data_IF_588109286358
#
_entry.id   IF_588109286358
#
_cell.length_a   1.000
_cell.length_b   1.000
_cell.length_c   1.000
_cell.angle_alpha   90.00
_cell.angle_beta   90.00
_cell.angle_gamma   90.00
#
_symmetry.space_group_name_H-M   'P 1'
#
loop_
_entity.id
_entity.type
_entity.pdbx_description
1 polymer ?
#
# COMPACT_ATOMS: atom_id res chain seq x y z
N UNK A 1 43.58 10.05 13.38
CA UNK A 1 42.53 10.80 13.16
C UNK A 1 41.92 9.83 11.82
N UNK A 2 40.72 8.95 12.47
CA UNK A 2 39.75 8.13 11.75
C UNK A 2 38.90 8.74 11.47
N UNK A 3 38.42 9.42 9.97
CA UNK A 3 37.37 9.76 9.36
C UNK A 3 36.52 8.98 9.24
N UNK A 4 35.41 8.54 9.95
CA UNK A 4 34.08 7.65 10.30
C UNK A 4 33.01 8.48 8.54
N UNK A 5 33.00 6.97 7.75
CA UNK A 5 32.30 7.74 6.87
C UNK A 5 30.98 8.11 7.44
N UNK A 6 30.71 9.45 6.65
CA UNK A 6 29.07 10.10 7.29
C UNK A 6 28.01 8.81 6.85
N UNK A 7 27.42 8.29 7.96
CA UNK A 7 26.31 7.67 7.21
C UNK A 7 25.05 8.44 5.96
N UNK A 8 24.81 7.81 5.05
CA UNK A 8 24.23 8.35 4.47
C UNK A 8 22.96 8.26 5.18
N UNK A 9 22.45 9.58 5.21
CA UNK A 9 20.94 9.75 6.15
C UNK A 9 20.19 9.35 4.48
N UNK A 10 19.92 8.13 5.04
CA UNK A 10 18.23 7.83 4.04
C UNK A 10 17.66 8.82 4.09
N UNK A 11 16.79 9.57 3.10
CA UNK A 11 16.45 10.63 2.69
C UNK A 11 14.88 10.54 3.39
N UNK A 12 14.30 9.40 3.61
CA UNK A 12 13.66 8.58 4.08
C UNK A 12 13.57 7.94 5.32
N UNK A 13 12.62 8.12 6.15
CA UNK A 13 12.52 7.19 7.44
C UNK A 13 12.46 5.91 7.66
N UNK A 14 12.63 4.70 7.97
CA UNK A 14 12.59 3.42 7.91
C UNK A 14 10.97 2.90 7.90
N UNK A 15 10.28 4.20 9.05
CA UNK A 15 8.88 4.15 9.13
C UNK A 15 8.10 4.88 7.79
N UNK A 16 8.82 5.77 7.15
CA UNK A 16 7.96 6.50 6.40
C UNK A 16 8.17 5.77 5.36
N UNK A 17 9.47 4.72 4.70
CA UNK A 17 9.64 4.08 3.59
C UNK A 17 8.39 2.70 3.95
N UNK A 18 7.94 2.24 5.05
CA UNK A 18 7.54 1.35 5.53
C UNK A 18 5.78 1.28 4.68
N UNK A 19 5.18 2.42 5.36
CA UNK A 19 4.02 2.91 5.09
C UNK A 19 4.12 3.19 3.31
N UNK A 20 5.22 3.66 2.99
CA UNK A 20 5.07 3.74 1.49
C UNK A 20 5.26 2.43 0.70
N UNK A 21 5.81 1.85 1.48
CA UNK A 21 5.72 0.23 0.66
C UNK A 21 4.25 -0.46 0.95
N UNK A 22 3.66 -0.16 2.02
CA UNK A 22 2.73 -0.19 1.98
C UNK A 22 1.70 -0.15 0.90
N UNK A 23 1.36 1.09 1.07
CA UNK A 23 0.67 1.73 0.11
C UNK A 23 1.02 1.47 -1.67
N UNK A 24 1.70 0.93 -1.80
CA UNK A 24 2.70 0.79 -3.18
C UNK A 24 1.79 -0.51 -3.22
N UNK A 25 2.22 -1.76 -2.76
CA UNK A 25 1.32 -2.68 -2.74
C UNK A 25 0.07 -2.70 -2.96
N UNK A 26 -0.77 -2.29 -2.17
CA UNK A 26 -2.08 -2.12 -1.96
C UNK A 26 -2.64 -1.42 -3.21
N UNK A 27 -2.05 -0.62 -3.83
CA UNK A 27 -2.51 0.09 -5.12
C UNK A 27 -2.24 -0.59 -6.35
N UNK A 28 -1.02 -1.95 -6.89
CA UNK A 28 -0.49 -2.43 -7.62
C UNK A 28 -2.29 -3.55 -7.28
N UNK A 29 -3.14 -4.36 -6.19
CA UNK A 29 -3.42 -5.16 -6.11
C UNK A 29 -4.84 -4.39 -6.43
N UNK A 30 -5.47 -3.02 -6.12
CA UNK A 30 -6.56 -2.37 -6.62
C UNK A 30 -6.45 -2.55 -7.83
N UNK A 31 -5.33 -2.26 -8.76
CA UNK A 31 -5.37 -1.84 -10.00
C UNK A 31 -5.57 -3.67 -10.15
N UNK A 32 -5.13 -4.78 -10.03
CA UNK A 32 -4.68 -6.02 -10.25
C UNK A 32 -6.33 -6.37 -10.16
N UNK A 33 -6.99 -6.27 -9.58
CA UNK A 33 -8.50 -7.02 -8.86
C UNK A 33 -9.33 -6.58 -10.57
N UNK A 34 -9.45 -5.32 -10.94
CA UNK A 34 -10.02 -5.31 -12.47
C UNK A 34 -10.00 -6.48 -13.26
N UNK A 35 -8.68 -7.15 -13.68
CA UNK A 35 -8.29 -8.35 -14.28
C UNK A 35 -8.85 -9.24 -13.61
N UNK A 36 -8.72 -9.40 -12.57
CA UNK A 36 -8.82 -10.57 -12.21
C UNK A 36 -10.67 -10.95 -11.78
N UNK A 37 -11.78 -9.55 -11.94
CA UNK A 37 -12.46 -10.04 -11.41
C UNK A 37 -13.39 -10.03 -13.11
N UNK A 38 -12.51 -9.39 -14.43
CA UNK A 38 -12.99 -9.86 -15.56
C UNK A 38 -12.77 -11.18 -16.15
N UNK A 39 -11.51 -11.95 -15.48
CA UNK A 39 -11.44 -13.17 -15.36
C UNK A 39 -12.08 -14.49 -14.77
N UNK A 40 -12.67 -13.95 -13.82
CA UNK A 40 -13.75 -14.22 -13.04
C UNK A 40 -15.18 -14.58 -14.02
N UNK A 41 -15.54 -13.41 -14.37
CA UNK A 41 -16.84 -13.24 -15.20
C UNK A 41 -16.44 -14.56 -16.04
N UNK A 42 -15.24 -14.19 -16.95
CA UNK A 42 -15.14 -15.06 -18.33
C UNK A 42 -15.41 -16.28 -17.73
N UNK A 43 -14.96 -16.73 -16.71
CA UNK A 43 -14.81 -18.01 -15.80
C UNK A 43 -16.43 -18.78 -15.46
N UNK A 44 -16.85 -17.56 -15.30
CA UNK A 44 -18.73 -18.04 -14.74
C UNK A 44 -18.45 -17.97 -13.43
N UNK A 45 -17.75 -17.62 -13.02
CA UNK A 45 -17.28 -17.70 -11.12
C UNK A 45 -18.04 -16.43 -10.48
N UNK A 46 -19.40 -16.45 -10.67
CA UNK A 46 -19.89 -15.74 -9.33
C UNK A 46 -19.38 -15.17 -8.07
N UNK A 47 -18.84 -16.64 -7.11
CA UNK A 47 -18.04 -16.10 -6.13
C UNK A 47 -17.28 -16.20 -5.99
N UNK A 48 -16.32 -15.91 -6.95
CA UNK A 48 -14.94 -15.50 -7.68
C UNK A 48 -15.06 -14.00 -7.91
N UNK A 49 -16.25 -13.66 -8.85
CA UNK A 49 -16.25 -11.83 -8.93
C UNK A 49 -16.14 -11.48 -7.53
N UNK A 50 -17.43 -11.92 -6.82
CA UNK A 50 -17.75 -11.35 -5.28
C UNK A 50 -16.42 -11.42 -4.47
N UNK A 51 -15.51 -12.40 -4.13
CA UNK A 51 -14.58 -12.22 -3.43
C UNK A 51 -13.92 -11.37 -4.09
N UNK A 52 -13.38 -11.05 -4.79
CA UNK A 52 -12.51 -10.23 -5.67
C UNK A 52 -12.97 -8.56 -5.49
N UNK A 53 -14.13 -8.25 -5.64
CA UNK A 53 -14.69 -7.14 -5.34
C UNK A 53 -14.49 -6.97 -3.93
N UNK A 54 -15.07 -7.26 -2.79
CA UNK A 54 -15.13 -7.41 -1.69
C UNK A 54 -13.31 -7.12 -1.30
N UNK A 55 -12.43 -7.76 -1.82
CA UNK A 55 -11.09 -7.68 -1.73
C UNK A 55 -10.47 -6.02 -2.11
N UNK A 56 -10.81 -6.12 -2.92
CA UNK A 56 -10.63 -4.75 -3.48
C UNK A 56 -11.41 -3.58 -3.00
N UNK A 57 -12.30 -3.44 -2.48
CA UNK A 57 -13.53 -2.48 -1.61
C UNK A 57 -12.05 -2.22 -0.21
N UNK A 58 -11.97 -4.18 0.59
CA UNK A 58 -11.14 -3.64 1.28
C UNK A 58 -9.78 -2.67 1.45
N UNK A 59 -9.40 -3.00 0.21
CA UNK A 59 -7.47 -2.80 0.41
C UNK A 59 -7.85 -1.35 -0.20
N UNK A 60 -8.71 -0.30 -0.74
CA UNK A 60 -9.54 0.81 -0.81
C UNK A 60 -9.75 1.59 0.53
N UNK A 61 -9.93 0.54 1.33
CA UNK A 61 -10.35 1.44 2.61
C UNK A 61 -9.31 1.11 4.14
N UNK A 62 -8.30 0.09 3.51
CA UNK A 62 -6.90 0.49 4.27
C UNK A 62 -6.23 0.82 3.56
N UNK A 63 -5.94 1.52 2.16
CA UNK A 63 -4.94 2.38 1.74
C UNK A 63 -5.28 4.01 1.97
N UNK A 64 -7.06 4.13 2.56
CA UNK A 64 -7.14 5.67 2.09
C UNK A 64 -6.93 5.70 4.12
N UNK A 65 -7.01 4.55 5.03
CA UNK A 65 -6.41 4.79 6.88
C UNK A 65 -4.97 4.58 6.46
N UNK A 66 -3.74 4.18 5.75
CA UNK A 66 -2.86 4.25 5.66
C UNK A 66 -2.39 5.66 5.34
N UNK A 67 -3.16 6.00 4.45
CA UNK A 67 -2.65 7.45 3.72
C UNK A 67 -2.90 8.03 4.82
N UNK A 68 -4.31 9.10 5.74
CA UNK A 68 -4.41 8.88 6.80
C UNK A 68 -3.24 9.25 8.28
N UNK A 69 -3.10 8.22 7.76
CA UNK A 69 -2.07 7.87 9.24
C UNK A 69 -0.80 8.25 9.38
N UNK A 70 0.07 8.02 7.89
CA UNK A 70 1.02 8.83 7.07
C UNK A 70 1.06 10.39 7.10
N UNK A 71 0.32 11.07 7.06
CA UNK A 71 0.05 12.30 7.02
C UNK A 71 -0.31 12.68 8.46
N UNK A 72 -0.35 12.03 9.27
CA UNK A 72 -0.55 12.13 11.01
C UNK A 72 0.60 12.36 11.84
N UNK A 73 1.59 11.26 11.11
CA UNK A 73 2.48 10.90 11.51
C UNK A 73 3.62 12.03 11.07
N UNK A 74 3.66 12.30 10.17
CA UNK A 74 4.54 13.23 9.19
C UNK A 74 4.02 14.90 9.72
N UNK A 75 3.28 14.89 10.09
CA UNK A 75 2.42 16.08 10.91
C UNK A 75 2.96 16.44 12.41
N UNK A 76 3.01 15.31 13.22
CA UNK A 76 2.87 15.40 14.50
C UNK A 76 4.55 15.38 14.75
N UNK A 77 5.56 15.09 13.45
CA UNK A 77 6.95 14.88 13.72
C UNK A 77 7.77 13.64 14.62
N UNK A 78 6.68 12.60 14.44
CA UNK A 78 6.77 11.39 15.02
C UNK A 78 7.49 10.40 13.98
N UNK A 79 8.23 10.39 12.53
CA UNK A 79 8.73 10.08 11.59
C UNK A 79 10.41 9.98 11.85
#
# INVERSE_FOLDING_TARGET
>A
MVQTPGKTQNPVSNLEYDFLTVLHHKAEAIKAYETYINDAQQAGSQPCVELFQKLRQSDIEHAQEIRRHLQEVMQKGKM
#
